data_IF_603701022177
#
_entry.id   IF_603701022177
#
_cell.length_a   1.000
_cell.length_b   1.000
_cell.length_c   1.000
_cell.angle_alpha   90.00
_cell.angle_beta   90.00
_cell.angle_gamma   90.00
#
_symmetry.space_group_name_H-M   'P 1'
#
loop_
_entity.id
_entity.type
_entity.pdbx_description
1 polymer ?
#
# COMPACT_ATOMS: atom_id res chain seq x y z
N UNK A 1 -0.46 -19.98 -10.08
CA UNK A 1 -0.19 -18.36 -10.21
C UNK A 1 0.44 -18.61 -8.73
N UNK A 2 1.75 -17.54 -8.90
CA UNK A 2 2.24 -17.23 -7.65
C UNK A 2 2.93 -15.80 -7.70
N UNK A 3 2.02 -15.40 -6.85
CA UNK A 3 1.86 -13.64 -6.89
C UNK A 3 1.44 -13.29 -5.36
N UNK A 4 1.86 -11.55 -5.01
CA UNK A 4 1.25 -11.21 -4.02
C UNK A 4 -0.15 -11.60 -3.45
N UNK A 5 -1.07 -12.21 -4.19
CA UNK A 5 -2.31 -12.89 -3.75
C UNK A 5 -2.19 -13.81 -2.76
N UNK A 6 -0.82 -14.79 -2.87
CA UNK A 6 -0.95 -15.78 -2.01
C UNK A 6 -0.68 -15.51 -0.72
N UNK A 7 -0.95 -14.03 -0.06
CA UNK A 7 -1.05 -13.50 1.17
C UNK A 7 -2.76 -13.18 1.72
N UNK A 8 -3.18 -14.25 2.46
CA UNK A 8 -4.51 -13.69 2.83
C UNK A 8 -4.75 -12.58 3.67
N UNK A 9 -3.43 -11.87 3.75
CA UNK A 9 -3.61 -10.62 4.21
C UNK A 9 -3.22 -9.67 3.63
N UNK A 10 -2.50 -9.79 2.55
CA UNK A 10 -1.84 -8.40 1.78
C UNK A 10 -0.64 -8.80 1.63
N UNK A 11 0.26 -8.73 1.09
CA UNK A 11 1.90 -8.31 1.20
C UNK A 11 1.68 -6.84 1.55
N UNK A 12 2.48 -6.70 2.89
CA UNK A 12 3.40 -5.37 3.31
C UNK A 12 4.51 -4.47 2.28
N UNK A 13 4.34 -3.78 1.84
CA UNK A 13 5.44 -3.32 1.11
C UNK A 13 5.48 -1.46 1.19
N UNK A 14 6.24 -0.99 0.64
CA UNK A 14 6.05 0.59 -0.08
C UNK A 14 7.09 0.73 -1.35
N UNK A 15 6.47 1.61 -1.76
CA UNK A 15 7.40 2.09 -3.46
C UNK A 15 8.58 2.49 -3.22
N UNK A 16 8.59 2.82 -2.23
CA UNK A 16 10.04 3.98 -2.13
C UNK A 16 10.15 3.95 -0.54
N UNK A 17 11.48 3.78 -0.10
CA UNK A 17 12.05 4.05 1.28
C UNK A 17 12.71 5.30 1.38
N UNK A 18 11.98 6.08 1.37
CA UNK A 18 13.30 7.54 2.16
C UNK A 18 12.04 8.47 3.01
N UNK A 19 13.15 9.46 3.43
CA UNK A 19 12.01 10.29 4.30
C UNK A 19 11.27 10.60 3.43
N UNK A 20 9.51 10.82 4.75
CA UNK A 20 8.85 11.74 3.87
C UNK A 20 9.21 13.42 3.83
N UNK A 21 9.07 14.26 3.10
CA UNK A 21 8.75 15.71 2.76
C UNK A 21 7.72 16.67 3.03
N UNK A 22 7.87 17.79 3.75
CA UNK A 22 6.67 18.40 3.60
C UNK A 22 6.38 19.35 2.92
N UNK A 23 7.78 19.43 1.66
CA UNK A 23 7.10 20.63 0.35
C UNK A 23 6.93 19.65 -0.63
N UNK A 24 7.68 18.19 -0.73
CA UNK A 24 7.15 17.62 -1.80
C UNK A 24 7.10 16.24 -1.52
N UNK A 25 6.89 15.46 -2.85
CA UNK A 25 6.90 13.68 -2.35
C UNK A 25 6.04 13.22 -3.76
N UNK A 26 5.97 11.93 -3.70
CA UNK A 26 6.03 11.07 -4.93
C UNK A 26 4.52 10.53 -4.22
N UNK A 27 3.41 10.17 -5.07
CA UNK A 27 2.03 9.35 -4.75
C UNK A 27 1.78 8.22 -6.20
N UNK A 28 1.87 6.96 -5.80
CA UNK A 28 1.20 5.89 -6.50
C UNK A 28 -0.30 6.29 -6.50
N UNK A 29 -0.73 6.53 -8.31
CA UNK A 29 -2.25 6.90 -8.05
C UNK A 29 -2.83 5.49 -8.95
N UNK A 30 -3.65 5.02 -8.49
CA UNK A 30 -4.27 3.96 -8.69
C UNK A 30 -5.35 4.08 -9.02
N UNK A 31 -6.19 4.11 -10.42
CA UNK A 31 -7.40 4.24 -10.96
C UNK A 31 -7.80 2.62 -10.88
N UNK A 32 -9.11 2.14 -10.53
CA UNK A 32 -9.35 1.12 -10.53
C UNK A 32 -10.58 0.71 -11.81
N UNK A 33 -10.49 -0.64 -12.12
CA UNK A 33 -11.31 -0.97 -13.39
C UNK A 33 -11.85 -1.73 -13.02
N UNK A 34 -11.83 -3.34 -12.00
CA UNK A 34 -12.01 -3.96 -11.45
C UNK A 34 -11.97 -4.74 -10.45
N UNK A 35 -13.13 -5.07 -9.50
CA UNK A 35 -13.02 -5.63 -8.31
C UNK A 35 -13.09 -7.15 -8.87
N UNK A 36 -12.11 -7.77 -7.71
CA UNK A 36 -12.55 -9.58 -7.68
C UNK A 36 -13.68 -9.78 -7.25
N UNK A 37 -14.13 -10.96 -7.53
CA UNK A 37 -15.53 -11.62 -7.69
C UNK A 37 -15.99 -12.10 -6.88
N UNK A 38 -15.27 -12.14 -5.55
CA UNK A 38 -15.43 -12.47 -4.03
C UNK A 38 -15.14 -11.36 -3.38
N UNK A 39 -15.26 -10.27 -3.65
CA UNK A 39 -15.06 -8.98 -2.65
C UNK A 39 -16.04 -9.20 -1.70
N UNK A 40 -17.36 -9.05 -2.22
CA UNK A 40 -18.47 -9.42 -0.81
C UNK A 40 -18.34 -10.45 -0.08
N UNK A 41 -17.59 -10.76 -0.50
CA UNK A 41 -17.52 -12.72 0.71
C UNK A 41 -17.03 -12.47 1.68
N UNK A 42 -17.11 -11.53 3.00
CA UNK A 42 -16.86 -11.34 4.45
C UNK A 42 -16.04 -12.55 4.53
N UNK A 43 -14.92 -12.73 5.00
CA UNK A 43 -14.62 -13.82 6.03
C UNK A 43 -14.34 -13.77 7.37
N UNK A 44 -14.66 -12.52 8.14
CA UNK A 44 -14.48 -12.58 9.32
C UNK A 44 -13.61 -10.90 9.79
N UNK A 45 -12.73 -10.88 9.04
CA UNK A 45 -11.65 -9.77 9.21
C UNK A 45 -11.52 -8.69 8.33
N UNK A 46 -11.52 -8.71 7.00
CA UNK A 46 -11.25 -8.12 6.28
C UNK A 46 -11.54 -8.76 4.54
N UNK A 47 -12.13 -7.39 3.94
CA UNK A 47 -12.73 -8.20 2.79
C UNK A 47 -11.83 -8.67 1.45
N UNK A 48 -12.34 -9.30 0.54
CA UNK A 48 -10.90 -9.52 -0.81
C UNK A 48 -10.62 -8.85 -1.05
N UNK A 49 -9.05 -8.22 -1.48
CA UNK A 49 -9.16 -7.44 -2.60
C UNK A 49 -8.96 -5.77 -1.91
N UNK A 50 -9.32 -6.17 -0.70
CA UNK A 50 -9.38 -4.36 -0.03
C UNK A 50 -7.77 -4.01 0.34
N UNK A 51 -7.89 -2.44 -0.31
CA UNK A 51 -6.73 -1.37 0.14
C UNK A 51 -6.63 -1.67 1.70
N UNK A 52 -5.41 -1.84 2.19
CA UNK A 52 -4.69 -1.31 3.39
C UNK A 52 -3.47 -0.43 3.62
N UNK A 53 -3.93 0.85 4.02
CA UNK A 53 -2.26 1.54 4.28
C UNK A 53 -2.51 1.80 6.07
N UNK A 54 -0.98 1.53 6.12
CA UNK A 54 -0.49 1.78 7.50
C UNK A 54 0.26 3.69 7.47
N UNK A 55 -0.47 4.25 8.27
CA UNK A 55 -0.82 5.74 8.30
C UNK A 55 0.23 6.25 9.04
N UNK A 56 1.34 5.39 8.95
CA UNK A 56 3.14 5.72 9.84
C UNK A 56 3.86 7.00 9.48
N UNK A 57 3.24 8.23 10.40
CA UNK A 57 3.58 9.12 10.93
C UNK A 57 5.17 9.39 11.43
N UNK A 58 6.50 9.37 10.59
CA UNK A 58 7.07 9.31 10.94
C UNK A 58 8.44 11.01 10.22
N UNK A 59 9.05 11.00 11.55
CA UNK A 59 9.81 12.24 11.28
C UNK A 59 10.84 11.67 10.48
N UNK A 60 11.91 12.36 10.10
CA UNK A 60 13.29 12.00 9.73
C UNK A 60 14.39 11.53 10.65
N UNK A 61 14.31 11.86 11.80
CA UNK A 61 15.19 11.40 12.90
C UNK A 61 14.56 9.97 13.10
N UNK A 62 12.77 9.64 13.34
CA UNK A 62 12.74 8.40 13.47
C UNK A 62 12.26 7.61 12.65
N UNK A 63 12.75 7.83 11.23
CA UNK A 63 13.03 7.22 9.81
C UNK A 63 14.50 6.22 10.42
N UNK A 64 15.90 6.89 10.65
CA UNK A 64 16.77 6.23 11.07
C UNK A 64 16.52 5.33 12.12
N UNK A 65 16.33 6.06 13.52
CA UNK A 65 15.57 5.27 14.36
C UNK A 65 15.41 3.47 14.22
N UNK A 66 14.37 3.93 13.21
CA UNK A 66 13.81 2.60 12.96
C UNK A 66 13.82 1.91 11.74
N UNK A 67 15.28 2.54 10.85
CA UNK A 67 15.69 1.54 9.87
C UNK A 67 15.93 0.28 10.02
N UNK A 68 16.00 -0.62 11.06
CA UNK A 68 15.80 -1.93 11.00
C UNK A 68 14.72 -2.47 10.92
N UNK A 69 13.70 -1.66 11.52
CA UNK A 69 12.17 -2.25 11.18
C UNK A 69 11.35 -2.15 9.63
N UNK A 70 12.28 -0.51 8.92
CA UNK A 70 11.43 -0.28 7.78
C UNK A 70 12.44 -1.01 6.91
N UNK A 71 13.86 -1.22 6.90
CA UNK A 71 14.18 -2.52 6.06
C UNK A 71 13.39 -3.36 5.52
N UNK A 72 12.55 -3.85 6.68
CA UNK A 72 11.50 -5.00 6.24
C UNK A 72 10.38 -5.06 5.40
N UNK A 73 10.37 -3.63 4.89
CA UNK A 73 8.69 -3.32 3.82
C UNK A 73 9.77 -4.26 2.60
N UNK A 74 10.89 -4.13 2.22
CA UNK A 74 11.42 -5.07 1.50
C UNK A 74 11.23 -6.24 1.07
N UNK A 75 11.13 -6.87 2.44
CA UNK A 75 11.47 -8.58 2.86
C UNK A 75 9.95 -8.88 1.81
N UNK A 76 10.72 -10.52 1.18
CA UNK A 76 9.33 -11.13 0.92
C UNK A 76 9.06 -12.33 1.95
N UNK A 77 9.64 -12.69 2.92
CA UNK A 77 9.47 -13.85 3.97
C UNK A 77 8.66 -14.10 4.97
N UNK A 78 8.19 -14.96 5.09
CA UNK A 78 7.25 -14.64 6.52
C UNK A 78 6.97 -14.27 7.71
N UNK A 79 8.35 -14.52 8.06
CA UNK A 79 8.67 -13.97 9.57
C UNK A 79 8.83 -12.46 9.07
N UNK A 80 9.45 -12.15 8.29
CA UNK A 80 9.43 -10.18 8.05
C UNK A 80 7.73 -10.01 8.07
N UNK A 81 6.80 -10.50 7.04
CA UNK A 81 5.79 -10.32 7.00
C UNK A 81 4.78 -9.81 8.46
N UNK A 82 5.30 -11.04 9.54
CA UNK A 82 4.75 -11.27 11.16
C UNK A 82 4.90 -10.24 11.35
N UNK A 83 6.75 -10.11 11.60
CA UNK A 83 6.80 -8.82 12.03
C UNK A 83 6.37 -7.49 11.69
N UNK A 84 6.52 -7.41 10.73
CA UNK A 84 5.72 -5.78 10.38
C UNK A 84 4.69 -6.15 11.19
N UNK A 85 3.14 -6.89 10.85
CA UNK A 85 2.21 -6.53 11.31
C UNK A 85 2.05 -6.48 12.66
N UNK A 86 3.17 -7.08 13.20
CA UNK A 86 3.25 -6.83 14.91
C UNK A 86 3.24 -5.29 15.58
N UNK A 87 4.35 -4.76 14.52
CA UNK A 87 5.01 -3.51 14.52
C UNK A 87 4.44 -2.48 14.00
N UNK A 88 3.64 -2.55 13.19
CA UNK A 88 2.71 -1.57 12.24
C UNK A 88 1.73 -0.98 12.77
N UNK A 89 0.79 -2.15 13.68
CA UNK A 89 -0.54 -2.17 14.06
C UNK A 89 -1.55 -1.94 13.21
N UNK A 90 -2.75 -1.21 13.30
CA UNK A 90 -3.77 -1.94 12.96
C UNK A 90 -3.69 -0.70 11.75
N UNK A 91 -3.90 -1.41 10.15
CA UNK A 91 -4.09 -0.49 8.76
C UNK A 91 -5.29 0.47 8.87
N UNK A 92 -5.82 1.23 8.10
CA UNK A 92 -6.83 2.15 7.73
C UNK A 92 -6.92 1.41 6.30
N UNK A 93 -8.56 0.59 6.56
CA UNK A 93 -8.90 -0.04 5.14
C UNK A 93 -9.89 0.81 4.17
N UNK A 94 -9.10 0.61 3.17
CA UNK A 94 -10.05 1.41 2.25
C UNK A 94 -10.96 0.29 1.27
N UNK A 95 -11.98 0.65 1.09
CA UNK A 95 -12.91 -0.16 -0.01
C UNK A 95 -12.76 0.82 -1.41
N UNK A 96 -12.04 -0.18 -2.71
CA UNK A 96 -12.25 0.66 -3.50
C UNK A 96 -13.34 0.07 -4.63
N UNK A 97 -13.80 1.32 -5.81
CA UNK A 97 -14.94 0.45 -6.37
C UNK A 97 -14.04 0.85 -7.68
N UNK A 98 -14.88 -0.14 -9.25
CA UNK A 98 -14.15 0.69 -10.21
C UNK A 98 -14.54 2.26 -10.36
N UNK A 99 -13.58 2.59 -11.28
CA UNK A 99 -13.90 4.68 -11.06
C UNK A 99 -12.95 5.10 -10.18
N UNK A 100 -12.75 4.74 -8.69
CA UNK A 100 -12.40 5.18 -7.85
C UNK A 100 -10.45 5.69 -8.38
N UNK A 101 -10.43 6.58 -8.05
CA UNK A 101 -8.82 7.35 -7.90
C UNK A 101 -8.20 6.91 -6.46
N UNK A 102 -7.52 6.57 -6.09
CA UNK A 102 -6.70 6.08 -4.94
C UNK A 102 -4.99 6.45 -4.93
N UNK A 103 -4.79 7.75 -4.88
CA UNK A 103 -3.38 8.44 -4.29
C UNK A 103 -2.54 7.65 -2.95
N UNK A 104 -2.02 7.27 -3.38
CA UNK A 104 -0.96 6.88 -1.69
C UNK A 104 0.10 6.87 -1.81
N UNK A 105 0.55 8.01 -0.76
CA UNK A 105 2.01 8.68 -1.12
C UNK A 105 3.12 7.51 -0.98
N UNK A 106 4.09 7.31 -1.56
CA UNK A 106 4.63 5.76 -2.01
C UNK A 106 5.33 5.20 -0.81
N UNK A 107 5.89 6.22 0.05
CA UNK A 107 6.49 5.65 1.25
C UNK A 107 5.56 4.90 2.39
N UNK A 108 4.29 5.29 2.43
CA UNK A 108 3.43 4.75 3.46
C UNK A 108 3.09 3.56 3.31
N UNK A 109 3.45 1.98 4.16
CA UNK A 109 3.12 1.21 3.59
C UNK A 109 1.99 0.50 3.76
N UNK A 110 1.76 -0.57 2.57
CA UNK A 110 0.48 -0.97 1.74
C UNK A 110 0.53 -2.15 1.65
N UNK A 111 -0.59 -2.76 1.48
CA UNK A 111 -0.93 -4.21 1.18
C UNK A 111 -2.24 -4.16 0.52
N UNK A 112 -2.63 -4.83 -0.68
CA UNK A 112 -3.57 -5.80 -0.84
C UNK A 112 -4.16 -6.95 -0.40
N UNK A 113 -5.36 -7.28 -0.14
CA UNK A 113 -5.90 -8.40 0.59
C UNK A 113 -6.04 -9.47 -0.48
N UNK A 114 -5.60 -10.72 -0.30
CA UNK A 114 -5.63 -11.67 -0.70
C UNK A 114 -7.39 -12.40 -1.17
N UNK A 115 -7.58 -12.55 -2.62
CA UNK A 115 -8.79 -12.94 -3.14
C UNK A 115 -8.81 -14.27 -3.59
N UNK A 116 -10.20 -15.25 -4.21
CA UNK A 116 -10.35 -16.67 -4.59
C UNK A 116 -10.46 -16.48 -5.85
N UNK A 117 -11.34 -15.27 -6.26
CA UNK A 117 -11.80 -15.43 -6.97
C UNK A 117 -11.77 -13.91 -7.97
N UNK A 118 -11.68 -14.55 -9.72
CA UNK A 118 -11.64 -13.42 -10.74
C UNK A 118 -10.53 -12.37 -10.02
N UNK A 119 -10.65 -11.17 -10.66
CA UNK A 119 -9.46 -10.57 -10.77
C UNK A 119 -9.59 -9.01 -10.66
N UNK A 120 -8.52 -8.43 -10.08
CA UNK A 120 -8.85 -6.94 -9.48
C UNK A 120 -7.85 -6.51 -10.44
N UNK A 121 -8.38 -5.57 -11.29
CA UNK A 121 -7.67 -4.79 -12.32
C UNK A 121 -7.18 -3.38 -11.83
N UNK A 122 -6.30 -2.42 -12.02
CA UNK A 122 -6.16 -0.79 -11.96
C UNK A 122 -4.63 -0.42 -12.64
N UNK A 123 -5.53 0.60 -13.19
CA UNK A 123 -4.19 1.24 -13.63
C UNK A 123 -3.01 2.17 -12.97
N UNK A 124 -1.78 1.74 -12.38
CA UNK A 124 -1.07 2.17 -12.13
C UNK A 124 -0.40 3.10 -12.90
N UNK A 125 0.10 4.74 -11.92
CA UNK A 125 1.05 5.52 -12.78
C UNK A 125 1.27 6.36 -11.34
N UNK A 126 2.87 7.26 -11.08
CA UNK A 126 2.51 8.11 -10.15
C UNK A 126 2.48 9.62 -10.64
N UNK A 127 2.41 10.48 -8.95
CA UNK A 127 2.05 11.63 -9.42
C UNK A 127 2.62 12.38 -8.74
N UNK A 128 3.46 13.26 -8.75
CA UNK A 128 4.56 14.05 -8.12
C UNK A 128 4.15 15.76 -7.74
N UNK A 129 4.68 15.77 -6.31
CA UNK A 129 4.20 17.19 -5.94
C UNK A 129 4.83 17.83 -5.45
N UNK A 130 5.12 18.99 -5.72
CA UNK A 130 6.33 19.96 -5.79
C UNK A 130 5.68 21.18 -5.16
N UNK A 131 5.56 21.85 -3.81
CA UNK A 131 5.25 23.43 -3.42
C UNK A 131 5.46 24.72 -4.36
N UNK A 132 4.59 24.85 -4.45
CA UNK A 132 4.32 25.44 -5.53
C UNK A 132 4.35 25.61 -7.18
N UNK A 133 4.41 24.26 -7.54
CA UNK A 133 4.69 23.92 -8.87
C UNK A 133 3.45 23.22 -8.87
N UNK A 134 2.98 23.11 -10.22
CA UNK A 134 1.71 22.00 -10.64
C UNK A 134 1.76 20.29 -10.27
N UNK A 135 1.01 19.84 -10.03
CA UNK A 135 0.98 18.48 -10.27
C UNK A 135 1.61 17.74 -11.68
N UNK A 136 2.85 16.98 -11.55
CA UNK A 136 3.02 16.20 -12.91
C UNK A 136 2.68 14.73 -12.45
N UNK A 137 2.16 14.10 -13.66
CA UNK A 137 2.25 12.49 -14.25
C UNK A 137 3.48 12.11 -14.32
N UNK A 138 3.84 11.22 -13.90
CA UNK A 138 5.24 10.41 -14.37
C UNK A 138 4.96 9.57 -16.06
N UNK A 139 5.46 9.87 -17.03
CA UNK A 139 5.08 9.64 -18.07
C UNK A 139 6.24 8.09 -18.27
#
# INVERSE_FOLDING_TARGET
MHGPTRWRSGFIHVDSLEPLSQTEGTFSANLYLKQPDDVHSYNGSLSPGTLQIWPLKYTRTQFYLNAHTLSKLTTTTSAGQMDLRQKLGSPVTVNVEPGDLCLICVQRPHAVAGFKGGSRVSLQGFVEYKRGEGLVVES
#
